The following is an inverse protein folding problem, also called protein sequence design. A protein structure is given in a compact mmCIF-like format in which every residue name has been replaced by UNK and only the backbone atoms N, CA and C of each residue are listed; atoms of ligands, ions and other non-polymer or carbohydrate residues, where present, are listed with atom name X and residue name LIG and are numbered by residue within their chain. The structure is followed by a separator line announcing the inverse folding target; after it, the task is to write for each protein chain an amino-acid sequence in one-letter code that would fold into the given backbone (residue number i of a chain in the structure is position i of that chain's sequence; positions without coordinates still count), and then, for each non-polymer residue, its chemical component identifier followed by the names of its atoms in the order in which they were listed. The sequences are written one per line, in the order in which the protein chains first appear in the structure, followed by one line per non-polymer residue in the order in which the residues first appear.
data_IF_515055439634
#
_entry.id   IF_515055439634
#
_cell.length_a   1.000
_cell.length_b   1.000
_cell.length_c   1.000
_cell.angle_alpha   90.00
_cell.angle_beta   90.00
_cell.angle_gamma   90.00
#
_symmetry.space_group_name_H-M   'P 1'
#
loop_
_entity.id
_entity.type
_entity.pdbx_description
1 polymer ?
#
# COMPACT_ATOMS: atom_id res chain seq x y z
N UNK A 1 -5.89 -22.57 -4.40
CA UNK A 1 -5.19 -21.16 -4.60
C UNK A 1 -5.24 -20.98 -2.99
N UNK A 2 -4.06 -20.24 -2.15
CA UNK A 2 -4.71 -19.35 -1.65
C UNK A 2 -3.61 -17.58 -1.60
N UNK A 3 -4.12 -16.97 -1.47
CA UNK A 3 -3.31 -15.39 -1.69
C UNK A 3 -3.96 -14.65 -0.68
N UNK A 4 -3.09 -14.15 -0.12
CA UNK A 4 -2.72 -13.07 1.26
C UNK A 4 -2.00 -12.78 1.48
N UNK A 5 -1.27 -11.84 3.04
CA UNK A 5 -0.37 -11.53 3.39
C UNK A 5 0.39 -13.17 3.12
N UNK A 6 1.90 -12.88 2.99
CA UNK A 6 2.98 -14.41 3.00
C UNK A 6 2.59 -15.19 4.48
N UNK A 7 2.91 -14.34 5.49
CA UNK A 7 2.51 -15.39 6.77
C UNK A 7 1.20 -16.63 6.89
N UNK A 8 -0.34 -15.54 6.67
CA UNK A 8 -0.97 -16.43 6.44
C UNK A 8 -1.18 -17.49 5.34
N UNK A 9 -0.66 -17.12 4.49
CA UNK A 9 -0.36 -18.18 2.69
C UNK A 9 0.46 -19.75 3.76
N UNK A 10 1.49 -19.00 4.19
CA UNK A 10 2.58 -19.96 4.75
C UNK A 10 1.49 -21.03 5.88
N UNK A 11 1.17 -20.45 6.91
CA UNK A 11 0.23 -20.78 7.68
C UNK A 11 -1.04 -22.25 7.33
N UNK A 12 -1.43 -21.85 6.22
CA UNK A 12 -2.35 -22.57 5.59
C UNK A 12 -1.94 -23.89 4.26
N UNK A 13 -0.60 -23.41 3.79
CA UNK A 13 -0.21 -24.16 2.61
C UNK A 13 0.91 -24.93 2.87
N UNK A 14 1.71 -24.40 4.21
CA UNK A 14 2.82 -24.62 4.60
C UNK A 14 4.49 -24.61 3.57
N UNK A 15 4.06 -23.81 3.04
CA UNK A 15 4.88 -22.82 1.80
C UNK A 15 3.72 -21.93 1.17
N UNK A 16 4.83 -20.94 0.58
CA UNK A 16 4.39 -19.75 0.02
C UNK A 16 5.30 -19.05 -1.25
N UNK A 17 4.94 -18.46 -2.57
CA UNK A 17 5.94 -17.67 -3.59
C UNK A 17 5.20 -16.37 -2.82
N UNK A 18 6.51 -15.28 -2.72
CA UNK A 18 6.20 -13.56 -2.67
C UNK A 18 6.42 -13.17 -4.25
N UNK A 19 5.10 -12.93 -4.54
CA UNK A 19 5.12 -12.84 -6.15
C UNK A 19 4.63 -11.26 -6.37
N UNK A 20 4.40 -10.25 -5.78
CA UNK A 20 3.94 -9.02 -5.82
C UNK A 20 4.42 -7.90 -4.41
N UNK A 21 4.53 -6.84 -4.89
CA UNK A 21 4.52 -5.62 -3.90
C UNK A 21 3.24 -5.05 -4.10
N UNK A 22 3.37 -3.85 -3.11
CA UNK A 22 2.25 -2.50 -3.63
C UNK A 22 2.95 -1.69 -3.27
N UNK A 23 3.12 -0.29 -3.48
CA UNK A 23 2.96 1.24 -3.21
C UNK A 23 2.21 1.71 -2.93
N UNK A 24 2.30 2.40 -1.47
CA UNK A 24 1.65 3.59 -1.16
C UNK A 24 1.52 4.68 -1.94
N UNK A 25 0.32 5.71 -2.11
CA UNK A 25 0.30 6.45 -2.99
C UNK A 25 -0.69 7.76 -2.48
N UNK A 26 -0.48 9.12 -2.91
CA UNK A 26 -1.81 9.79 -2.40
C UNK A 26 -2.76 10.06 -4.21
N UNK A 27 -3.61 9.52 -3.78
CA UNK A 27 -4.46 9.79 -4.78
C UNK A 27 -5.03 11.19 -5.21
N UNK A 28 -5.71 12.10 -5.62
CA UNK A 28 -6.35 12.98 -5.66
C UNK A 28 -7.24 13.57 -6.52
N UNK A 29 -8.71 14.56 -6.34
CA UNK A 29 -9.78 14.69 -7.35
C UNK A 29 -8.92 15.55 -8.64
N UNK A 30 -8.66 15.22 -9.71
CA UNK A 30 -8.15 16.06 -10.90
C UNK A 30 -9.35 17.44 -10.58
N UNK A 31 -10.47 17.50 -10.33
CA UNK A 31 -11.22 18.52 -10.34
C UNK A 31 -10.99 19.40 -8.97
N UNK A 32 -10.15 19.35 -8.21
CA UNK A 32 -9.78 20.35 -6.85
C UNK A 32 -9.19 21.17 -7.48
N UNK A 33 -9.52 22.54 -6.71
CA UNK A 33 -8.87 23.40 -6.41
C UNK A 33 -7.00 23.58 -6.11
N UNK A 34 -6.80 22.42 -5.40
CA UNK A 34 -5.58 21.95 -5.13
C UNK A 34 -4.90 20.99 -5.56
N UNK A 35 -5.43 20.50 -6.66
CA UNK A 35 -4.74 19.38 -7.62
C UNK A 35 -3.42 19.67 -8.51
N UNK A 36 -3.36 20.90 -8.29
CA UNK A 36 -1.81 21.35 -8.77
C UNK A 36 -0.88 21.21 -7.72
N UNK A 37 -1.23 21.90 -6.41
CA UNK A 37 -0.20 21.67 -5.05
C UNK A 37 -0.34 20.32 -4.67
N UNK A 38 -1.15 19.82 -4.48
CA UNK A 38 -0.95 18.20 -4.37
C UNK A 38 0.47 17.53 -5.00
N UNK A 39 -0.18 17.66 -6.93
CA UNK A 39 0.79 17.40 -7.54
C UNK A 39 2.27 17.27 -7.31
N UNK A 40 2.37 18.61 -7.11
CA UNK A 40 3.44 19.31 -6.72
C UNK A 40 4.50 18.96 -5.34
N UNK A 41 3.65 19.24 -4.11
CA UNK A 41 4.43 19.12 -2.98
C UNK A 41 3.16 18.38 -1.93
N UNK A 42 2.77 17.22 -2.40
CA UNK A 42 1.83 16.47 -1.60
C UNK A 42 2.19 17.08 0.23
N UNK A 43 3.51 16.75 0.64
CA UNK A 43 3.70 17.43 2.12
C UNK A 43 3.39 18.07 2.50
N UNK A 44 3.30 19.27 1.92
CA UNK A 44 3.40 20.62 2.41
C UNK A 44 1.73 20.97 2.06
N UNK A 45 1.07 20.48 0.75
CA UNK A 45 -0.17 20.74 0.24
C UNK A 45 -1.17 19.66 1.36
N UNK A 46 -1.19 18.47 1.79
CA UNK A 46 -1.87 18.02 2.51
C UNK A 46 -1.89 18.36 4.18
N UNK A 47 -0.82 18.68 4.64
CA UNK A 47 -0.92 19.39 5.83
C UNK A 47 -1.60 20.80 6.28
N UNK A 48 -2.66 21.20 5.31
CA UNK A 48 -2.80 22.55 5.36
C UNK A 48 -4.09 22.18 5.41
N UNK A 49 -5.01 22.80 6.59
CA UNK A 49 -6.50 22.71 6.77
C UNK A 49 -7.48 23.06 6.04
N UNK A 50 -7.16 23.68 4.71
CA UNK A 50 -7.86 24.04 4.16
C UNK A 50 -7.61 22.65 2.59
N UNK A 51 -7.23 21.92 2.98
CA UNK A 51 -7.05 20.44 1.60
C UNK A 51 -7.81 19.27 2.48
N UNK A 52 -8.93 18.89 2.31
CA UNK A 52 -9.58 17.76 2.49
C UNK A 52 -9.33 16.64 2.48
N UNK A 53 -8.34 15.68 3.22
CA UNK A 53 -7.37 14.54 3.31
C UNK A 53 -8.57 13.45 4.16
N UNK A 54 -8.16 12.32 3.17
CA UNK A 54 -8.69 11.07 3.62
C UNK A 54 -8.06 10.02 4.15
N UNK A 55 -8.06 9.53 4.55
CA UNK A 55 -7.24 7.55 4.75
C UNK A 55 -8.51 6.68 5.56
N UNK A 56 -7.50 5.55 5.50
CA UNK A 56 -8.64 4.45 6.21
C UNK A 56 -8.42 3.98 7.95
N UNK A 57 -9.00 3.49 8.56
CA UNK A 57 -9.08 3.27 9.71
C UNK A 57 -7.69 2.65 10.30
N UNK A 58 -6.52 2.76 10.67
CA UNK A 58 -5.71 1.88 10.97
C UNK A 58 -5.50 0.59 12.16
N UNK A 59 -6.74 0.33 12.68
CA UNK A 59 -7.20 -0.63 13.55
C UNK A 59 -8.24 -1.94 12.72
N UNK A 60 -8.56 -1.37 11.48
CA UNK A 60 -9.61 -1.84 10.95
C UNK A 60 -8.95 -2.63 9.40
N UNK A 61 -7.77 -1.79 9.09
CA UNK A 61 -7.85 -1.89 7.80
C UNK A 61 -5.98 -1.91 7.33
N UNK A 62 -5.07 -2.47 6.91
CA UNK A 62 -3.82 -2.62 6.76
C UNK A 62 -3.22 -1.12 5.90
N UNK A 63 -4.11 -0.53 5.32
CA UNK A 63 -3.97 0.84 4.80
C UNK A 63 -3.92 1.95 5.73
N UNK A 64 -4.75 1.45 6.16
CA UNK A 64 -4.57 2.59 7.31
C UNK A 64 -3.23 2.96 8.37
N UNK A 65 -2.56 1.92 9.23
CA UNK A 65 -1.51 1.68 9.63
C UNK A 65 -0.56 1.91 8.84
N UNK A 66 -0.48 1.09 7.43
CA UNK A 66 0.79 1.51 6.37
C UNK A 66 0.60 2.93 6.34
N UNK A 67 -0.47 3.73 5.87
CA UNK A 67 -0.39 4.84 5.63
C UNK A 67 0.11 6.18 7.52
N UNK A 68 -0.05 5.58 8.39
CA UNK A 68 0.67 6.12 9.23
C UNK A 68 2.01 5.96 9.40
N UNK A 69 2.56 4.54 9.22
CA UNK A 69 3.96 4.60 9.15
C UNK A 69 4.69 5.01 8.34
N UNK A 70 4.15 5.24 6.77
CA UNK A 70 5.00 5.87 6.05
C UNK A 70 4.70 7.13 5.75
N UNK A 71 3.84 8.17 6.83
CA UNK A 71 3.75 9.21 7.14
C UNK A 71 4.89 9.74 8.84
N UNK A 72 5.01 8.62 9.34
CA UNK A 72 6.18 8.42 10.61
C UNK A 72 7.70 8.48 9.72
N UNK A 73 7.87 7.98 8.48
CA UNK A 73 9.22 7.78 8.04
C UNK A 73 9.27 8.90 6.98
N UNK A 74 8.30 9.40 6.68
CA UNK A 74 8.27 10.83 5.98
C UNK A 74 8.32 12.28 7.12
N UNK A 75 8.08 11.96 8.20
CA UNK A 75 8.36 13.12 8.97
C UNK A 75 9.72 13.16 9.64
N UNK A 76 10.32 11.84 9.54
CA UNK A 76 11.86 12.29 9.75
C UNK A 76 12.58 13.07 8.84
N UNK A 77 12.17 12.55 7.59
CA UNK A 77 12.63 14.06 6.35
C UNK A 77 11.88 15.10 6.00
N UNK A 78 11.80 15.83 7.41
CA UNK A 78 11.19 17.06 7.32
C UNK A 78 9.81 16.99 6.96
N UNK A 79 8.73 16.36 6.62
CA UNK A 79 7.28 16.28 6.54
C UNK A 79 6.58 16.64 7.69
N UNK A 80 5.52 17.31 7.46
CA UNK A 80 4.59 18.06 8.89
C UNK A 80 3.63 16.37 8.81
N UNK A 81 4.27 15.35 9.56
CA UNK A 81 3.09 13.99 9.56
C UNK A 81 2.57 14.55 10.35
N UNK A 82 2.36 14.81 11.33
CA UNK A 82 1.45 15.39 12.60
C UNK A 82 0.88 16.46 12.05
N UNK A 83 0.77 17.42 11.52
CA UNK A 83 -0.32 18.27 10.69
C UNK A 83 -1.39 17.11 9.44
N UNK A 84 -0.09 16.47 8.45
CA UNK A 84 -0.86 15.49 7.53
C UNK A 84 -2.34 14.83 8.59
N UNK A 85 -1.88 13.84 9.70
CA UNK A 85 -2.19 12.94 9.98
C UNK A 85 -3.53 13.12 10.60
N UNK A 86 -3.36 14.59 11.88
CA UNK A 86 -4.36 15.66 12.16
C UNK A 86 -5.79 16.29 10.85
N UNK A 87 -5.12 16.02 9.87
CA UNK A 87 -5.99 16.71 8.72
C UNK A 87 -6.70 15.40 8.11
N UNK A 88 -6.04 14.61 8.31
CA UNK A 88 -6.80 13.10 7.44
C UNK A 88 -8.46 12.92 8.23
N UNK A 89 -9.46 12.41 7.59
CA UNK A 89 -10.52 12.22 8.13
C UNK A 89 -10.71 10.36 7.72
N UNK A 90 -11.01 9.73 8.55
CA UNK A 90 -10.67 8.73 8.73
C UNK A 90 -11.95 7.38 8.30
N UNK A 91 -12.08 7.03 6.75
CA UNK A 91 -12.76 6.52 6.33
C UNK A 91 -13.20 5.05 6.18
N UNK A 92 -14.17 4.02 5.80
CA UNK A 92 -14.14 2.47 5.51
C UNK A 92 -13.31 2.86 3.92
N UNK A 93 -12.57 1.66 4.06
CA UNK A 93 -11.99 1.36 2.68
C UNK A 93 -12.88 1.83 1.25
N UNK A 94 -13.90 0.56 1.48
CA UNK A 94 -15.07 0.71 0.47
C UNK A 94 -15.18 2.10 0.30
N UNK A 95 -15.00 3.35 1.45
CA UNK A 95 -16.16 4.59 0.80
C UNK A 95 -15.62 5.61 0.46
N UNK A 96 -13.97 5.11 0.90
CA UNK A 96 -12.54 6.19 1.06
C UNK A 96 -12.49 6.88 -0.25
N UNK A 97 -12.10 5.85 -1.49
CA UNK A 97 -12.32 6.46 -2.55
C UNK A 97 -13.56 7.06 -4.02
N UNK A 98 -14.55 6.45 -3.42
CA UNK A 98 -15.85 7.17 -3.85
C UNK A 98 -16.01 8.40 -2.91
N UNK A 99 -15.41 8.71 -1.79
CA UNK A 99 -15.97 10.02 -1.68
C UNK A 99 -15.43 11.43 -2.57
N UNK A 100 -13.56 10.53 -2.58
CA UNK A 100 -12.79 11.44 -3.42
C UNK A 100 -13.43 11.51 -4.82
N UNK A 101 -14.22 10.58 -5.59
CA UNK A 101 -14.34 10.97 -6.97
C UNK A 101 -15.63 11.48 -6.51
N UNK A 102 -16.47 11.72 -5.79
CA UNK A 102 -17.78 12.85 -5.83
C UNK A 102 -17.52 14.09 -5.42
N UNK A 103 -15.75 14.46 -5.15
CA UNK A 103 -15.33 15.25 -5.07
C UNK A 103 -15.49 16.18 -3.28
N UNK A 104 -15.58 15.24 -2.34
CA UNK A 104 -15.72 14.83 -1.21
C UNK A 104 -14.45 15.33 -0.60
N UNK A 105 -13.28 14.78 -1.09
CA UNK A 105 -11.86 15.01 -0.68
C UNK A 105 -11.14 15.63 -1.59
N UNK A 106 -10.32 16.27 -1.00
CA UNK A 106 -9.26 16.80 -2.50
C UNK A 106 -7.72 15.45 -2.29
N UNK A 107 -7.98 14.96 -1.30
CA UNK A 107 -6.60 13.60 -1.61
C UNK A 107 -7.10 12.65 -0.61
N UNK A 108 -6.53 11.35 -0.89
CA UNK A 108 -6.51 10.40 -0.38
C UNK A 108 -4.90 9.19 -0.08
N UNK A 109 -4.75 8.83 0.93
CA UNK A 109 -3.99 7.48 0.67
C UNK A 109 -4.14 6.39 0.60
N UNK A 110 -3.83 5.64 -0.39
CA UNK A 110 -4.07 4.72 -1.31
C UNK A 110 -3.19 3.97 -1.98
N UNK A 111 -3.16 3.12 -2.09
CA UNK A 111 -2.48 1.89 -3.06
C UNK A 111 -2.39 1.59 -4.45
N UNK A 112 -1.07 1.98 -5.18
CA UNK A 112 -1.58 2.18 -6.42
C UNK A 112 -1.69 1.42 -7.40
N UNK A 113 -2.17 0.02 -7.02
CA UNK A 113 -3.35 -0.99 -7.82
C UNK A 113 -4.55 -0.23 -7.85
N UNK A 114 -5.20 0.61 -6.52
CA UNK A 114 -6.48 1.06 -6.23
C UNK A 114 -6.25 2.31 -7.24
N UNK A 115 -5.66 3.01 -7.06
CA UNK A 115 -5.41 4.38 -7.83
C UNK A 115 -5.77 3.98 -9.60
N UNK A 116 -4.99 2.78 -9.82
CA UNK A 116 -5.03 2.28 -11.32
C UNK A 116 -6.40 1.79 -11.54
N UNK A 117 -6.83 0.64 -10.69
CA UNK A 117 -8.30 -0.18 -10.88
C UNK A 117 -9.29 1.42 -10.63
N UNK A 118 -9.55 2.99 -10.30
CA UNK A 118 -9.99 3.84 -10.28
C UNK A 118 -10.04 4.75 -11.13
N UNK A 119 -8.74 4.42 -12.18
CA UNK A 119 -8.11 5.76 -13.50
C UNK A 119 -8.08 6.69 -12.25
N UNK A 120 -7.69 7.31 -11.31
CA UNK A 120 -7.48 8.34 -10.55
C UNK A 120 -5.99 8.30 -10.87
N UNK A 121 -6.05 9.89 -11.00
CA UNK A 121 -4.46 10.29 -10.77
C UNK A 121 -3.55 10.91 -9.41
N UNK A 122 -2.63 10.23 -9.49
CA UNK A 122 -1.71 10.06 -8.08
C UNK A 122 -0.35 10.56 -8.17
N UNK A 123 0.21 11.19 -6.71
CA UNK A 123 1.49 11.11 -6.24
C UNK A 123 2.13 9.74 -5.97
N UNK A 124 3.14 9.04 -6.43
CA UNK A 124 3.94 8.54 -6.01
C UNK A 124 4.84 8.59 -4.67
N UNK A 125 4.48 7.93 -3.85
CA UNK A 125 5.74 7.67 -2.63
C UNK A 125 6.64 7.63 -3.11
N UNK A 126 7.95 8.23 -2.66
CA UNK A 126 9.33 7.76 -2.91
C UNK A 126 9.33 6.75 -1.88
N UNK A 127 9.94 5.70 -2.54
CA UNK A 127 10.31 4.21 -2.05
C UNK A 127 10.61 3.88 -0.83
N UNK A 128 11.63 4.95 0.13
CA UNK A 128 11.63 5.47 1.28
C UNK A 128 10.50 5.23 2.21
N UNK A 129 9.26 5.75 1.79
CA UNK A 129 8.09 5.74 2.43
C UNK A 129 6.75 4.83 2.11
N UNK A 130 7.26 4.54 0.80
CA UNK A 130 5.53 3.82 0.23
C UNK A 130 5.27 2.42 0.33
N UNK A 131 6.50 1.81 1.65
CA UNK A 131 6.90 0.60 2.07
C UNK A 131 6.75 -0.61 0.71
N UNK A 132 7.06 -0.21 -0.29
CA UNK A 132 7.09 -1.32 -1.66
C UNK A 132 8.54 -2.16 -2.20
N UNK A 133 9.38 -1.58 -1.66
CA UNK A 133 10.64 -2.22 -2.07
C UNK A 133 11.18 -3.10 -1.19
N UNK A 134 11.16 -4.01 -1.34
CA UNK A 134 11.55 -5.10 -0.01
C UNK A 134 13.51 -5.11 0.31
N UNK A 135 14.20 -3.97 -0.68
CA UNK A 135 15.27 -3.88 -0.24
C UNK A 135 15.45 -3.21 0.98
N UNK A 136 14.81 -2.23 1.27
CA UNK A 136 14.32 -1.19 1.80
C UNK A 136 13.49 -1.50 3.48
N UNK A 137 13.74 -3.10 4.09
CA UNK A 137 13.17 -3.68 4.92
C UNK A 137 13.63 -3.26 6.09
N UNK A 138 14.75 -2.83 6.73
CA UNK A 138 15.28 -2.35 7.73
C UNK A 138 15.28 -0.82 7.83
N UNK A 139 15.24 -0.10 6.81
CA UNK A 139 14.13 1.43 6.82
C UNK A 139 13.04 0.86 7.11
N UNK A 140 12.19 0.35 7.21
CA UNK A 140 11.05 0.70 7.21
C UNK A 140 10.52 0.01 8.54
N UNK A 141 11.36 -0.81 9.23
CA UNK A 141 11.80 -1.25 10.37
C UNK A 141 11.64 -0.28 11.67
N UNK A 142 12.28 0.71 11.23
CA UNK A 142 12.67 1.64 11.37
C UNK A 142 11.46 2.49 12.09
N UNK A 143 10.34 2.73 11.68
CA UNK A 143 8.94 3.15 11.78
C UNK A 143 8.50 1.88 12.91
N UNK A 144 7.53 2.73 13.38
CA UNK A 144 7.08 1.89 14.22
C UNK A 144 5.29 2.75 14.73
N UNK A 145 3.81 1.94 14.88
CA UNK A 145 2.86 2.60 15.31
C UNK A 145 2.38 1.93 15.99
N UNK A 146 0.94 2.33 17.11
CA UNK A 146 1.01 1.65 17.82
C UNK A 146 -0.51 1.59 17.61
N UNK A 147 -1.46 0.72 17.49
CA UNK A 147 -2.99 0.91 17.16
C UNK A 147 -3.57 -0.97 18.00
N UNK A 148 -4.80 -0.13 18.60
CA UNK A 148 -5.35 -0.81 19.91
C UNK A 148 -4.21 -1.50 21.08
N UNK A 149 -3.11 -0.86 20.86
CA UNK A 149 -2.31 -1.40 22.13
C UNK A 149 -0.99 -2.24 21.45
N UNK A 150 -1.56 -2.88 20.31
CA UNK A 150 -0.65 -3.70 19.49
C UNK A 150 0.97 -2.46 18.46
N UNK A 151 2.07 -2.94 19.06
CA UNK A 151 3.00 -2.29 17.74
C UNK A 151 3.18 -2.89 16.82
N UNK A 152 2.83 -2.53 15.53
CA UNK A 152 2.99 -2.48 13.93
C UNK A 152 4.41 -1.81 13.92
N UNK A 153 5.36 -2.83 13.29
CA UNK A 153 6.77 -1.98 12.59
C UNK A 153 6.30 -2.01 11.09
N UNK A 154 7.36 -1.33 10.39
CA UNK A 154 7.05 -1.21 8.97
C UNK A 154 7.83 -2.38 8.02
N UNK A 155 6.99 -2.65 7.23
CA UNK A 155 7.73 -3.98 6.55
C UNK A 155 7.44 -3.67 5.36
N UNK A 156 7.74 -4.33 4.08
CA UNK A 156 7.45 -4.36 2.77
C UNK A 156 6.60 -4.60 2.63
N UNK A 157 5.13 -3.92 1.87
CA UNK A 157 4.22 -4.75 1.15
C UNK A 157 4.01 -5.71 0.65
N UNK A 158 4.12 -7.40 0.84
CA UNK A 158 4.14 -8.33 0.04
C UNK A 158 2.77 -9.02 -0.12
N UNK A 159 2.50 -9.87 -1.29
CA UNK A 159 1.30 -10.60 -1.67
C UNK A 159 2.09 -12.44 -1.79
N UNK A 160 1.76 -13.02 -0.60
CA UNK A 160 1.70 -14.47 -0.91
C UNK A 160 1.10 -15.27 -1.72
N UNK A 161 1.23 -15.78 -2.45
CA UNK A 161 0.08 -17.46 -3.38
C UNK A 161 1.10 -18.48 -2.84
N UNK A 162 0.04 -19.35 -2.63
CA UNK A 162 0.32 -21.58 -2.66
C UNK A 162 -0.56 -21.68 -3.46
N UNK A 163 -0.17 -23.03 -4.39
CA UNK A 163 -1.20 -23.85 -4.84
C UNK A 163 -1.36 -24.57 -3.59
N UNK A 164 -2.61 -25.34 -3.56
CA UNK A 164 -3.02 -26.23 -2.31
C UNK A 164 -3.37 -27.75 -3.18
N UNK A 165 -3.27 -28.22 -4.68
CA UNK A 165 -3.90 -28.78 -5.61
C UNK A 165 -3.16 -29.05 -6.76
N UNK A 166 -2.82 -30.17 -7.43
CA UNK A 166 -2.25 -30.04 -8.93
C UNK A 166 -3.27 -29.35 -9.73
N UNK A 167 -4.77 -29.20 -9.75
CA UNK A 167 -5.63 -28.80 -10.33
C UNK A 167 -5.40 -27.00 -10.56
N UNK A 168 -5.07 -26.47 -9.43
CA UNK A 168 -4.60 -25.18 -9.02
C UNK A 168 -3.19 -24.53 -9.72
N UNK A 169 -2.22 -26.04 -10.20
CA UNK A 169 -1.00 -25.53 -10.43
C UNK A 169 -0.75 -24.31 -11.60
N UNK A 170 -1.99 -24.67 -12.39
CA UNK A 170 -1.78 -24.04 -13.70
C UNK A 170 -2.08 -22.37 -13.35
N UNK A 171 -3.16 -22.25 -12.54
CA UNK A 171 -3.52 -20.95 -12.24
C UNK A 171 -2.58 -19.92 -11.44
N UNK A 172 -1.99 -20.96 -10.48
CA UNK A 172 -0.95 -20.15 -10.08
C UNK A 172 0.37 -19.83 -10.72
N UNK A 173 1.01 -20.73 -11.78
CA UNK A 173 2.00 -20.23 -12.61
C UNK A 173 1.57 -19.15 -13.48
N UNK A 174 0.20 -18.86 -13.65
CA UNK A 174 0.01 -17.96 -14.83
C UNK A 174 -0.27 -16.65 -13.80
N UNK A 175 -0.59 -16.63 -12.44
CA UNK A 175 -0.69 -15.59 -11.71
C UNK A 175 0.94 -15.22 -11.46
N UNK A 176 1.56 -16.01 -10.54
CA UNK A 176 2.96 -15.55 -10.14
C UNK A 176 4.10 -15.16 -11.41
N UNK A 177 3.96 -15.88 -12.36
CA UNK A 177 4.56 -15.66 -13.59
C UNK A 177 4.43 -14.28 -14.37
N UNK A 178 3.25 -13.90 -14.43
CA UNK A 178 2.97 -12.48 -15.21
C UNK A 178 3.05 -11.50 -14.31
N UNK A 179 4.64 -11.45 -14.84
CA UNK A 179 5.02 -9.55 -14.17
C UNK A 179 4.44 -8.30 -14.82
N UNK A 180 4.07 -8.63 -15.86
CA UNK A 180 3.59 -7.62 -17.16
C UNK A 180 2.40 -7.03 -16.37
N UNK A 181 1.52 -8.12 -16.74
CA UNK A 181 0.01 -7.97 -16.43
C UNK A 181 -0.14 -7.46 -14.59
N UNK A 182 0.63 -8.01 -13.63
CA UNK A 182 0.95 -7.37 -12.34
C UNK A 182 1.00 -5.99 -12.47
N UNK A 183 2.41 -5.47 -13.52
CA UNK A 183 2.00 -4.08 -13.40
C UNK A 183 1.38 -3.40 -14.05
N UNK A 184 0.57 -3.82 -15.21
CA UNK A 184 -0.81 -3.36 -15.52
C UNK A 184 -1.54 -2.84 -14.50
N UNK A 185 -1.99 -3.66 -13.49
CA UNK A 185 -3.00 -3.13 -12.42
C UNK A 185 -2.30 -2.66 -11.29
N UNK A 186 -0.99 -1.83 -11.99
CA UNK A 186 -0.51 -1.28 -10.77
C UNK A 186 -0.09 -1.72 -9.33
N UNK A 187 0.58 -3.24 -9.83
CA UNK A 187 1.16 -3.91 -8.65
C UNK A 187 2.98 -3.40 -8.93
N UNK A 188 3.44 -3.64 -7.99
CA UNK A 188 5.28 -3.24 -8.35
C UNK A 188 5.52 -5.06 -7.94
N UNK A 189 6.31 -5.24 -9.40
CA UNK A 189 7.11 -6.65 -9.27
C UNK A 189 8.48 -6.25 -9.13
N UNK A 190 9.53 -6.95 -8.31
CA UNK A 190 10.51 -7.00 -8.35
C UNK A 190 11.08 -8.12 -9.21
N UNK A 191 12.35 -7.87 -9.61
CA UNK A 191 13.09 -8.55 -10.81
C UNK A 191 13.57 -10.42 -10.18
N UNK A 192 13.70 -10.32 -9.02
CA UNK A 192 13.91 -11.20 -8.19
C UNK A 192 12.39 -12.36 -7.73
N UNK A 193 11.14 -11.50 -7.75
CA UNK A 193 9.78 -12.34 -8.15
C UNK A 193 9.35 -12.71 -9.13
N UNK A 194 9.34 -14.38 -8.77
CA UNK A 194 8.36 -14.70 -7.71
C UNK A 194 9.28 -15.42 -6.77
N UNK A 195 9.73 -15.55 -5.27
CA UNK A 195 10.21 -16.17 -4.66
C UNK A 195 9.49 -17.33 -3.88
N UNK A 196 9.85 -18.27 -3.90
CA UNK A 196 9.36 -19.55 -3.15
C UNK A 196 9.73 -19.77 -1.56
N UNK A 197 9.05 -19.68 -0.72
CA UNK A 197 9.63 -20.19 0.78
C UNK A 197 9.27 -21.04 1.23
N UNK A 198 9.69 -22.18 1.88
CA UNK A 198 9.05 -23.24 3.08
C UNK A 198 8.39 -24.67 1.65
N UNK A 199 9.34 -24.68 0.83
CA UNK A 199 9.14 -25.49 0.05
C UNK A 199 10.18 -26.55 -0.38
N UNK A 200 10.07 -27.57 0.30
CA UNK A 200 11.10 -28.79 0.72
C UNK A 200 11.07 -29.10 -1.14
N UNK A 201 12.41 -29.41 -1.86
CA UNK A 201 12.65 -29.57 -3.12
C UNK A 201 12.71 -31.36 -2.45
N UNK A 202 11.16 -31.74 -2.87
CA UNK A 202 10.82 -33.32 -3.29
C UNK A 202 10.62 -33.42 -4.40
#
# INVERSE_FOLDING_TARGET
MALADPSLVSDLAGWHATFATNALTVVYDPDSRYADAIRGDWRSALAREDVSVGRTDPARDPLGYRTLLALELAGREGASADAIRENADVFPETQLLRTLEAGGLDAAFAYRNMAVAHDLPRVDLPAEFDLSDPELADHYRSAAVSVDGETIRGEPIRYGAAHLTDRGKPFYRNLVGNAERLREFGFTVPDRYPVEHGRDNR
#
